data_IF_869673741543
#
_entry.id   IF_869673741543
#
_cell.length_a   1.000
_cell.length_b   1.000
_cell.length_c   1.000
_cell.angle_alpha   90.00
_cell.angle_beta   90.00
_cell.angle_gamma   90.00
#
_symmetry.space_group_name_H-M   'P 1'
#
loop_
_entity.id
_entity.type
_entity.pdbx_description
1 polymer ?
#
# COMPACT_ATOMS: atom_id res chain seq x y z
N UNK A 1 -6.32 3.28 6.36
CA UNK A 1 -6.23 1.94 6.40
C UNK A 1 -4.61 1.85 7.06
N UNK A 2 -4.18 1.01 7.98
CA UNK A 2 -2.60 1.23 8.15
C UNK A 2 -1.75 0.19 7.30
N UNK A 3 -2.82 -0.57 6.74
CA UNK A 3 -2.04 -1.85 5.66
C UNK A 3 -1.59 -0.98 4.37
N UNK A 4 -2.07 -0.13 4.06
CA UNK A 4 -1.70 0.99 2.70
C UNK A 4 -0.37 1.65 2.87
N UNK A 5 -0.46 2.49 4.51
CA UNK A 5 0.64 3.57 4.81
C UNK A 5 2.28 2.54 5.32
N UNK A 6 2.09 1.04 5.58
CA UNK A 6 2.85 0.52 5.65
C UNK A 6 3.41 -0.60 4.32
N UNK A 7 2.82 -0.66 3.46
CA UNK A 7 3.02 -0.80 1.97
C UNK A 7 4.09 0.02 0.99
N UNK A 8 3.44 1.38 1.86
CA UNK A 8 3.81 2.59 1.07
C UNK A 8 5.02 3.07 1.62
N UNK A 9 5.61 3.05 2.62
CA UNK A 9 6.62 3.32 3.67
C UNK A 9 7.77 2.16 3.28
N UNK A 10 7.19 0.59 2.94
CA UNK A 10 8.29 0.00 2.56
C UNK A 10 8.67 -0.10 1.01
N UNK A 11 8.26 0.37 0.11
CA UNK A 11 8.49 0.66 -1.36
C UNK A 11 9.53 1.99 -1.31
N UNK A 12 8.97 2.79 -0.42
CA UNK A 12 9.87 4.28 -0.47
C UNK A 12 11.52 3.92 -0.17
N UNK A 13 11.41 2.61 1.05
CA UNK A 13 12.45 2.76 1.35
C UNK A 13 13.27 0.90 0.59
N UNK A 14 12.72 0.68 -0.22
CA UNK A 14 13.52 0.16 -1.13
C UNK A 14 13.90 0.93 -2.70
N UNK A 15 12.98 1.95 -3.03
CA UNK A 15 13.82 2.42 -3.87
C UNK A 15 14.72 3.58 -3.40
N UNK A 16 15.32 3.45 -2.30
CA UNK A 16 16.42 3.99 -1.71
C UNK A 16 17.51 3.13 -1.67
N UNK A 17 17.62 1.75 -1.67
CA UNK A 17 18.76 1.04 -1.45
C UNK A 17 19.04 1.16 -2.76
N UNK A 18 20.67 1.87 -2.04
CA UNK A 18 21.35 1.65 -2.57
C UNK A 18 22.50 0.58 -2.60
N UNK A 19 23.26 0.10 -3.38
CA UNK A 19 24.07 -1.03 -3.69
C UNK A 19 25.21 -1.46 -2.52
N UNK A 20 24.48 -2.10 -1.65
CA UNK A 20 24.73 -2.98 -0.03
C UNK A 20 24.05 -2.02 1.01
N UNK A 21 23.10 -1.39 1.37
CA UNK A 21 22.38 -1.23 2.51
C UNK A 21 21.15 -1.47 2.45
N UNK A 22 20.99 -2.33 3.30
CA UNK A 22 18.88 -2.66 3.41
C UNK A 22 18.77 -1.63 4.04
N UNK A 23 18.04 -0.35 3.68
CA UNK A 23 17.32 0.32 4.33
C UNK A 23 16.24 0.21 5.02
N UNK A 24 15.51 -0.78 5.27
CA UNK A 24 14.55 -1.35 6.02
C UNK A 24 14.90 -1.98 7.72
N UNK A 25 15.78 -2.10 7.08
CA UNK A 25 16.81 -2.83 8.33
C UNK A 25 17.61 -1.66 9.10
N UNK A 26 17.82 -0.53 8.43
CA UNK A 26 18.51 0.39 8.73
C UNK A 26 17.21 1.55 9.25
N UNK A 27 16.34 1.91 9.08
CA UNK A 27 15.18 2.56 9.11
C UNK A 27 14.72 1.81 10.77
N UNK A 28 14.54 0.37 10.57
CA UNK A 28 13.92 -0.40 11.75
C UNK A 28 14.72 0.32 13.12
N UNK A 29 16.64 0.04 12.67
CA UNK A 29 17.27 0.14 14.36
C UNK A 29 17.27 1.71 13.97
N UNK A 30 17.56 2.41 13.39
CA UNK A 30 17.81 4.04 13.75
C UNK A 30 16.89 4.70 14.37
N UNK A 31 15.35 4.59 13.85
CA UNK A 31 14.30 4.89 13.99
C UNK A 31 13.51 4.47 15.01
N UNK A 32 12.83 2.99 14.40
CA UNK A 32 12.04 2.34 15.43
C UNK A 32 12.31 1.88 16.77
N UNK A 33 13.88 1.40 16.95
CA UNK A 33 13.96 0.98 18.06
C UNK A 33 14.37 1.91 19.24
N UNK A 34 15.47 2.50 18.38
CA UNK A 34 15.87 3.88 19.37
C UNK A 34 15.04 5.10 19.75
N UNK A 35 13.97 5.43 18.78
CA UNK A 35 13.17 6.56 19.36
C UNK A 35 12.02 5.62 20.84
N UNK A 36 12.03 6.83 21.32
CA UNK A 36 10.70 6.62 22.46
C UNK A 36 9.72 6.78 22.05
N UNK A 37 9.07 7.73 20.87
CA UNK A 37 7.77 7.25 20.13
C UNK A 37 7.43 6.65 19.59
N UNK A 38 7.98 5.74 19.13
CA UNK A 38 7.36 4.40 18.24
C UNK A 38 7.47 3.44 19.54
N UNK A 39 7.84 3.60 20.72
CA UNK A 39 7.92 2.88 21.59
C UNK A 39 6.87 2.57 22.73
N UNK A 40 6.55 4.53 23.22
CA UNK A 40 5.26 4.74 24.13
C UNK A 40 4.38 3.87 23.16
N UNK A 41 3.59 3.27 24.82
CA UNK A 41 2.23 3.27 24.69
C UNK A 41 1.43 3.95 24.40
N UNK A 42 0.01 3.25 23.55
CA UNK A 42 -0.83 4.09 23.34
C UNK A 42 -2.06 3.63 23.86
N UNK A 43 -2.35 4.57 25.02
CA UNK A 43 -4.09 4.48 25.18
C UNK A 43 -5.27 4.05 24.17
N UNK A 44 -5.84 3.23 24.55
CA UNK A 44 -7.02 2.90 24.10
C UNK A 44 -6.85 2.30 21.96
N UNK A 45 -5.88 2.20 22.05
CA UNK A 45 -5.51 0.56 20.70
C UNK A 45 -6.09 -0.33 21.06
N UNK A 46 -6.99 -0.87 20.35
CA UNK A 46 -7.68 -2.78 20.62
C UNK A 46 -6.24 -3.55 19.84
N UNK A 47 -5.57 -3.02 18.59
CA UNK A 47 -5.29 -4.12 17.25
C UNK A 47 -3.75 -3.82 17.59
N UNK A 48 -2.88 -2.95 18.52
CA UNK A 48 -1.61 -2.58 18.75
C UNK A 48 -1.38 -2.11 20.04
N UNK A 49 0.03 -2.31 20.61
CA UNK A 49 0.14 -1.88 22.22
C UNK A 49 0.90 0.05 21.81
N UNK A 50 1.60 0.07 20.69
CA UNK A 50 2.46 0.92 20.50
C UNK A 50 2.80 1.13 18.52
N UNK A 51 3.14 2.52 18.22
CA UNK A 51 3.48 2.27 16.60
C UNK A 51 4.54 1.18 16.34
N UNK A 52 5.32 0.71 16.91
CA UNK A 52 6.04 0.02 16.88
C UNK A 52 6.04 -1.69 16.91
N UNK A 53 4.82 -1.97 18.00
CA UNK A 53 4.14 -3.00 17.90
C UNK A 53 3.23 -3.24 16.37
N UNK A 54 2.59 -2.45 16.09
CA UNK A 54 1.94 -1.65 14.77
C UNK A 54 2.72 -2.13 14.00
N UNK A 55 4.12 -1.90 13.78
CA UNK A 55 5.11 -2.11 12.60
C UNK A 55 5.49 -3.20 12.51
N UNK A 56 5.62 -4.00 13.92
CA UNK A 56 6.20 -5.46 13.68
C UNK A 56 5.05 -6.03 13.66
N UNK A 57 3.81 -6.04 13.77
CA UNK A 57 2.61 -6.95 13.07
C UNK A 57 2.60 -6.79 11.87
N UNK A 58 3.04 -5.97 11.24
CA UNK A 58 2.61 -5.28 9.40
C UNK A 58 4.01 -5.40 8.59
N UNK A 59 5.49 -6.06 9.33
CA UNK A 59 6.31 -6.33 8.77
C UNK A 59 6.75 -6.68 7.03
N UNK A 60 5.94 -7.55 7.36
CA UNK A 60 5.57 -8.69 6.52
C UNK A 60 5.35 -8.18 4.77
N UNK A 61 4.48 -6.69 5.02
CA UNK A 61 4.02 -5.78 4.07
C UNK A 61 4.89 -5.33 3.34
N UNK A 62 5.64 -4.48 4.59
CA UNK A 62 6.91 -4.29 4.30
C UNK A 62 8.14 -4.89 3.43
N UNK A 63 8.18 -6.43 3.80
CA UNK A 63 8.73 -6.70 3.28
C UNK A 63 8.86 -7.95 1.86
N UNK A 64 7.94 -7.40 1.45
CA UNK A 64 7.16 -8.05 0.14
C UNK A 64 8.23 -8.01 -0.73
N UNK A 65 8.16 -8.85 -2.26
CA UNK A 65 9.65 -8.92 -2.85
C UNK A 65 8.88 -7.17 -3.55
N UNK A 66 10.35 -6.52 -4.16
CA UNK A 66 10.28 -5.87 -4.85
C UNK A 66 9.27 -5.72 -6.40
N UNK A 67 9.12 -6.94 -6.93
CA UNK A 67 8.58 -7.15 -8.17
C UNK A 67 7.19 -6.81 -7.88
N UNK A 68 6.27 -7.40 -6.73
CA UNK A 68 5.44 -7.52 -6.23
C UNK A 68 5.13 -5.80 -5.92
N UNK A 69 5.71 -5.38 -5.19
CA UNK A 69 5.57 -3.70 -4.89
C UNK A 69 5.05 -3.00 -6.43
N UNK A 70 6.35 -3.12 -6.86
CA UNK A 70 6.43 -2.35 -8.41
C UNK A 70 4.31 -2.85 -8.78
N UNK A 71 4.34 -4.01 -9.05
CA UNK A 71 2.88 -4.20 -9.67
C UNK A 71 1.81 -3.66 -9.12
N UNK A 72 2.16 -3.72 -7.60
CA UNK A 72 0.73 -2.91 -6.83
C UNK A 72 0.22 -1.74 -7.17
N UNK A 73 2.05 -0.73 -6.83
CA UNK A 73 1.91 0.25 -6.96
C UNK A 73 1.37 0.77 -8.82
N UNK A 74 1.61 0.32 -9.30
CA UNK A 74 0.84 0.48 -10.98
C UNK A 74 -0.37 0.04 -11.19
N UNK A 75 -0.52 -0.58 -10.32
CA UNK A 75 -2.47 -0.69 -10.32
C UNK A 75 -3.13 0.34 -9.66
N UNK A 76 -1.82 0.56 -8.92
CA UNK A 76 -2.78 1.55 -7.53
C UNK A 76 -2.50 2.88 -8.31
N UNK A 77 -1.74 3.27 -8.86
CA UNK A 77 -1.64 4.20 -9.71
C UNK A 77 -3.03 4.98 -11.10
N UNK A 78 -3.21 3.61 -10.91
CA UNK A 78 -4.37 3.97 -12.01
C UNK A 78 -5.61 4.09 -11.57
N UNK A 79 -5.88 3.08 -10.50
CA UNK A 79 -6.53 3.33 -9.30
C UNK A 79 -7.18 5.06 -8.59
N UNK A 80 -5.94 5.53 -8.20
CA UNK A 80 -5.77 6.88 -8.06
C UNK A 80 -6.82 7.68 -8.96
N UNK A 81 -5.68 7.73 -10.57
CA UNK A 81 -5.70 8.39 -11.37
C UNK A 81 -8.01 8.08 -12.08
N UNK A 82 -8.34 6.76 -11.52
CA UNK A 82 -9.56 6.60 -11.96
C UNK A 82 -10.19 7.47 -10.77
N UNK A 83 -9.84 7.74 -9.46
CA UNK A 83 -10.51 8.57 -8.27
C UNK A 83 -10.46 10.40 -8.90
N UNK A 84 -9.41 10.75 -9.16
CA UNK A 84 -8.82 11.88 -9.52
C UNK A 84 -9.69 12.71 -10.44
N UNK A 85 -10.40 11.47 -11.92
CA UNK A 85 -10.92 11.74 -12.98
C UNK A 85 -12.60 11.93 -12.21
N UNK A 86 -12.89 10.76 -11.52
CA UNK A 86 -14.50 11.19 -11.02
C UNK A 86 -14.54 11.99 -10.20
N UNK A 87 -13.56 12.75 -9.43
CA UNK A 87 -13.76 14.02 -8.81
C UNK A 87 -14.19 15.28 -9.61
N UNK A 88 -13.52 15.02 -10.77
CA UNK A 88 -13.62 16.64 -11.69
C UNK A 88 -15.14 16.49 -12.06
N UNK A 89 -15.78 17.54 -11.85
CA UNK A 89 -16.85 17.76 -11.59
C UNK A 89 -17.46 18.31 -13.17
N UNK A 90 -16.87 17.36 -14.06
CA UNK A 90 -16.98 17.14 -15.52
C UNK A 90 -16.40 16.09 -16.29
N UNK A 91 -16.62 14.76 -15.32
CA UNK A 91 -16.17 13.45 -15.86
C UNK A 91 -16.58 13.37 -17.23
N UNK A 92 -15.87 13.68 -18.15
CA UNK A 92 -15.89 12.87 -19.38
C UNK A 92 -15.94 11.04 -19.26
N UNK A 93 -17.14 10.75 -19.40
CA UNK A 93 -17.54 9.22 -19.34
C UNK A 93 -16.62 8.41 -19.67
N UNK A 94 -16.25 8.83 -21.01
CA UNK A 94 -15.19 8.17 -21.59
C UNK A 94 -13.93 7.67 -21.18
N UNK A 95 -13.28 8.67 -20.71
CA UNK A 95 -12.27 8.82 -19.72
C UNK A 95 -12.07 7.70 -18.38
N UNK A 96 -13.36 7.15 -17.93
CA UNK A 96 -13.00 6.99 -16.75
C UNK A 96 -13.66 5.41 -16.98
N UNK A 97 -14.43 5.63 -18.02
CA UNK A 97 -14.39 3.72 -18.30
C UNK A 97 -12.76 3.02 -19.44
N UNK A 98 -12.14 4.17 -19.92
CA UNK A 98 -10.99 3.69 -20.60
C UNK A 98 -10.23 2.67 -19.10
N UNK A 99 -9.94 3.81 -18.32
CA UNK A 99 -8.71 3.72 -16.76
C UNK A 99 -9.44 2.56 -16.51
N UNK A 100 -10.86 2.17 -16.28
CA UNK A 100 -11.46 1.46 -15.39
C UNK A 100 -11.50 -0.19 -15.80
N UNK A 101 -11.44 -0.12 -17.30
CA UNK A 101 -10.78 -1.42 -18.04
C UNK A 101 -9.65 -1.66 -18.30
N UNK A 102 -8.66 -0.29 -18.06
CA UNK A 102 -7.40 -0.65 -17.74
C UNK A 102 -7.14 -1.37 -16.40
N UNK A 103 -7.34 -0.76 -15.64
CA UNK A 103 -7.68 -1.02 -14.23
C UNK A 103 -8.11 -3.01 -13.96
N UNK A 104 -9.14 -3.28 -14.41
CA UNK A 104 -9.68 -4.44 -14.66
C UNK A 104 -8.61 -5.62 -15.40
N UNK A 105 -7.91 -5.25 -16.23
CA UNK A 105 -6.76 -6.35 -16.93
C UNK A 105 -5.56 -6.11 -16.21
N UNK A 106 -5.18 -5.50 -15.25
CA UNK A 106 -3.87 -5.06 -14.59
C UNK A 106 -4.62 -5.79 -13.20
N UNK A 107 -5.83 -5.70 -12.98
CA UNK A 107 -5.89 -6.83 -11.64
C UNK A 107 -6.22 -8.15 -11.82
N UNK A 108 -6.69 -8.53 -13.14
CA UNK A 108 -6.59 -9.73 -13.48
C UNK A 108 -4.96 -10.21 -13.69
N UNK A 109 -4.60 -9.60 -14.66
CA UNK A 109 -3.21 -10.15 -14.33
C UNK A 109 -2.25 -10.34 -12.86
N UNK A 110 -2.56 -9.26 -12.35
CA UNK A 110 -2.18 -9.68 -10.82
C UNK A 110 -2.76 -10.96 -10.08
N UNK A 111 -3.88 -11.08 -10.60
CA UNK A 111 -4.60 -12.35 -10.05
C UNK A 111 -4.33 -13.78 -10.67
N UNK A 112 -3.54 -13.44 -11.50
CA UNK A 112 -3.25 -14.79 -12.01
C UNK A 112 -1.90 -15.42 -11.18
N UNK A 113 -1.01 -14.77 -10.51
CA UNK A 113 0.26 -15.22 -9.97
C UNK A 113 -0.32 -15.18 -8.56
N UNK A 114 -0.09 -16.85 -8.26
CA UNK A 114 -0.65 -17.06 -6.84
C UNK A 114 0.09 -16.09 -5.38
N UNK A 115 1.98 -16.20 -6.08
CA UNK A 115 2.54 -15.32 -5.20
C UNK A 115 1.90 -13.73 -4.72
N UNK A 116 1.21 -13.47 -5.73
CA UNK A 116 0.19 -12.25 -5.84
C UNK A 116 -0.72 -12.02 -4.72
N UNK A 117 -1.47 -13.17 -4.64
CA UNK A 117 -2.61 -13.69 -3.41
C UNK A 117 -3.05 -12.14 -2.39
N UNK A 118 -1.83 -11.76 -1.63
CA UNK A 118 -1.69 -10.75 -0.75
C UNK A 118 -2.28 -9.91 -1.16
N UNK A 119 -1.79 -9.19 -2.33
CA UNK A 119 -0.98 -7.87 -3.25
C UNK A 119 -2.89 -7.72 -3.50
N UNK A 120 -3.65 -8.78 -4.66
CA UNK A 120 -4.81 -8.97 -4.55
C UNK A 120 -6.01 -7.94 -3.79
N UNK A 121 -5.89 -9.46 -2.37
CA UNK A 121 -6.84 -8.85 -1.47
C UNK A 121 -6.74 -7.59 -1.08
N UNK A 122 -6.01 -6.63 -0.80
CA UNK A 122 -5.19 -5.28 -0.91
C UNK A 122 -6.06 -4.78 -1.57
N UNK A 123 -5.62 -4.74 -3.23
CA UNK A 123 -6.27 -4.02 -3.78
C UNK A 123 -7.83 -4.19 -4.13
N UNK A 124 -8.41 -5.53 -3.84
CA UNK A 124 -10.28 -5.72 -3.44
C UNK A 124 -10.36 -4.81 -2.68
N UNK A 125 -9.94 -4.70 -1.05
CA UNK A 125 -10.05 -4.07 0.08
C UNK A 125 -9.98 -2.72 -0.29
N UNK A 126 -8.91 -2.19 -1.11
CA UNK A 126 -8.95 -0.29 -1.74
C UNK A 126 -10.11 -0.07 -2.77
N UNK A 127 -10.67 -1.07 -3.39
CA UNK A 127 -11.89 -0.72 -4.25
C UNK A 127 -12.97 -1.11 -3.58
N UNK A 128 -13.54 -1.91 -2.13
CA UNK A 128 -14.61 -1.65 -1.83
C UNK A 128 -14.69 -0.46 -0.42
N UNK A 129 -13.11 -0.36 -0.11
CA UNK A 129 -13.49 1.18 0.43
C UNK A 129 -13.45 2.52 0.19
N UNK A 130 -13.16 2.42 -1.63
CA UNK A 130 -13.40 3.85 -2.46
C UNK A 130 -14.79 3.44 -2.92
N UNK A 131 -15.49 2.40 -3.51
CA UNK A 131 -16.91 2.16 -3.33
C UNK A 131 -18.05 2.84 -2.26
N UNK A 132 -17.46 2.78 -1.02
CA UNK A 132 -17.91 2.88 -0.27
C UNK A 132 -18.26 4.25 -0.02
N UNK A 133 -16.81 5.30 -0.12
CA UNK A 133 -17.17 6.91 -0.23
C UNK A 133 -17.83 7.08 -1.09
N UNK A 134 -17.70 6.47 -2.36
CA UNK A 134 -18.46 7.00 -3.23
C UNK A 134 -19.82 6.98 -3.53
N UNK A 135 -20.45 6.19 -2.53
CA UNK A 135 -21.94 5.77 -2.58
C UNK A 135 -22.78 6.20 -1.19
#
# INVERSE_FOLDING_TARGET
>A
NVGYIMMWLGYMLRLKNNAGTNNLTYFYSTFINSDNKYNKAIKDATDYKSYKDLIDKKQNLMNMNMRIIFKFYDAFKILCNMYNEYKKENTNCKNYLKKDKEFVEKYEELNKDPKLLKTVLVIKYCLLYQLIIII
#
